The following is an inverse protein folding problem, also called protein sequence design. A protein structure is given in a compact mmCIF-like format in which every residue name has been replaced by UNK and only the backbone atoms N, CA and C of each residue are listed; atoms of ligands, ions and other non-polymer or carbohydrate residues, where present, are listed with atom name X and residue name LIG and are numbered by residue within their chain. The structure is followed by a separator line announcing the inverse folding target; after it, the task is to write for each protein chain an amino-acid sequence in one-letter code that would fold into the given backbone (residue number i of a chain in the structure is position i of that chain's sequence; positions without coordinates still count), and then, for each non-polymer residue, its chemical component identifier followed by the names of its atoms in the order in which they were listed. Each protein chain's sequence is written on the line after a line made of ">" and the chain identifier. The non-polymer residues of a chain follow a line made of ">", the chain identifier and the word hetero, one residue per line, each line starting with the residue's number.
data_IF_897834526442
#
_entry.id   IF_897834526442
#
_cell.length_a   1.000
_cell.length_b   1.000
_cell.length_c   1.000
_cell.angle_alpha   90.00
_cell.angle_beta   90.00
_cell.angle_gamma   90.00
#
_symmetry.space_group_name_H-M   'P 1'
#
loop_
_entity.id
_entity.type
_entity.pdbx_description
1 polymer ?
#
# COMPACT_ATOMS: atom_id res chain seq x y z
N UNK A 1 -0.75 3.53 -12.13
CA UNK A 1 -1.83 3.28 -11.74
C UNK A 1 -2.56 3.89 -12.22
N UNK A 2 -4.18 3.76 -12.45
CA UNK A 2 -5.31 4.69 -13.19
C UNK A 2 -5.80 5.40 -12.05
N UNK A 3 -6.13 6.66 -12.02
CA UNK A 3 -6.18 7.76 -10.96
C UNK A 3 -7.76 7.85 -10.63
N UNK A 4 -8.73 7.36 -12.03
CA UNK A 4 -10.19 7.39 -11.59
C UNK A 4 -10.66 6.43 -10.43
N UNK A 5 -9.43 5.59 -9.91
CA UNK A 5 -10.40 4.46 -9.11
C UNK A 5 -10.14 4.75 -7.98
N UNK A 6 -9.30 5.75 -7.29
CA UNK A 6 -9.26 6.35 -6.19
C UNK A 6 -9.87 8.13 -6.27
N UNK A 7 -10.82 7.71 -5.14
CA UNK A 7 -11.40 9.25 -4.98
C UNK A 7 -10.35 10.56 -4.59
N UNK A 8 -11.60 11.67 -4.50
CA UNK A 8 -10.86 12.76 -3.59
C UNK A 8 -10.02 12.54 -2.27
N UNK A 9 -10.20 11.70 -1.95
CA UNK A 9 -9.58 11.14 -0.27
C UNK A 9 -8.50 10.56 -0.41
N UNK A 10 -7.61 10.40 -1.15
CA UNK A 10 -6.38 9.86 -2.12
C UNK A 10 -5.36 10.11 -2.27
N UNK A 11 -4.27 10.55 -1.44
CA UNK A 11 -3.12 11.05 -1.96
C UNK A 11 -1.70 10.21 -2.40
N UNK A 12 -1.83 10.16 -3.81
CA UNK A 12 -0.79 9.46 -4.01
C UNK A 12 1.04 9.93 -4.28
N UNK A 13 1.68 9.52 -2.98
CA UNK A 13 3.04 10.11 -2.86
C UNK A 13 4.31 9.09 -3.91
N UNK A 14 4.75 10.10 -4.77
CA UNK A 14 5.45 9.55 -5.94
C UNK A 14 7.01 8.93 -4.98
N UNK A 15 7.83 9.61 -4.31
CA UNK A 15 9.09 9.57 -3.51
C UNK A 15 9.11 8.72 -2.12
N UNK A 16 9.70 7.52 -2.00
CA UNK A 16 9.42 7.11 -0.34
C UNK A 16 9.80 8.05 0.55
N UNK A 17 10.61 8.98 0.49
CA UNK A 17 11.14 10.11 1.36
C UNK A 17 9.63 10.69 1.73
N UNK A 18 8.66 11.02 0.95
CA UNK A 18 7.26 11.70 1.23
C UNK A 18 6.32 11.25 2.20
N UNK A 19 6.60 9.86 2.30
CA UNK A 19 5.57 9.20 2.95
C UNK A 19 6.50 9.26 4.63
N UNK A 20 7.11 9.77 4.90
CA UNK A 20 7.75 10.13 6.18
C UNK A 20 6.67 10.74 6.94
N UNK A 21 6.20 12.52 6.01
CA UNK A 21 5.36 13.16 6.43
C UNK A 21 3.64 12.97 6.25
N UNK A 22 3.39 11.47 5.63
CA UNK A 22 2.02 11.72 5.17
C UNK A 22 1.24 11.15 6.89
N UNK A 23 0.06 11.77 7.03
CA UNK A 23 -0.84 11.91 7.96
C UNK A 23 -2.19 11.11 7.45
N UNK A 24 -1.54 9.89 7.50
CA UNK A 24 -2.76 8.78 6.94
C UNK A 24 -3.14 7.74 8.17
N UNK A 25 -4.05 7.66 8.00
CA UNK A 25 -4.59 6.01 8.80
C UNK A 25 -4.67 5.18 7.98
N UNK A 26 -4.28 4.61 6.58
CA UNK A 26 -3.96 3.86 5.52
C UNK A 26 -3.44 4.16 4.67
N UNK A 27 -2.25 3.08 4.62
CA UNK A 27 -1.51 3.46 3.62
C UNK A 27 -0.89 2.26 2.74
N UNK A 28 -1.20 2.86 1.04
CA UNK A 28 -1.10 1.57 0.29
C UNK A 28 0.36 1.63 -0.44
N UNK A 29 1.60 0.55 -0.54
CA UNK A 29 2.51 0.76 -0.87
C UNK A 29 3.14 -0.47 -2.17
N UNK A 30 3.36 -0.06 -2.75
CA UNK A 30 3.72 -0.78 -4.22
C UNK A 30 5.10 -1.45 -3.64
N UNK A 31 5.23 -2.58 -3.59
CA UNK A 31 6.73 -3.54 -2.74
C UNK A 31 7.44 -3.69 -3.55
N UNK A 32 7.25 -3.59 -5.38
CA UNK A 32 8.38 -3.94 -6.30
C UNK A 32 9.15 -2.82 -6.11
N UNK A 33 9.04 -1.77 -5.13
CA UNK A 33 10.84 -0.98 -4.78
C UNK A 33 10.64 -1.67 -3.18
N UNK A 34 11.75 -2.03 -3.10
CA UNK A 34 12.04 -2.39 -1.66
C UNK A 34 12.26 -1.39 -0.27
N UNK A 35 12.85 -0.42 -0.98
CA UNK A 35 13.33 1.17 -0.58
C UNK A 35 12.41 1.65 0.25
N UNK A 36 11.19 1.44 0.01
CA UNK A 36 9.96 1.72 0.31
C UNK A 36 9.46 1.43 2.35
N UNK A 37 10.02 0.58 1.98
CA UNK A 37 10.28 -0.11 3.94
C UNK A 37 11.08 0.54 4.69
N UNK A 38 11.72 1.13 4.42
CA UNK A 38 12.71 2.23 5.03
C UNK A 38 11.97 3.13 5.66
N UNK A 39 10.92 3.57 4.87
CA UNK A 39 10.19 5.20 5.20
C UNK A 39 8.94 5.18 5.88
N UNK A 40 8.37 3.75 5.84
CA UNK A 40 7.24 3.13 7.03
C UNK A 40 7.22 4.16 8.30
N UNK A 41 6.00 4.94 8.37
CA UNK A 41 5.20 6.11 9.39
C UNK A 41 5.10 4.69 10.32
N UNK A 42 5.39 5.26 11.58
CA UNK A 42 4.78 4.74 12.74
C UNK A 42 3.50 4.81 13.06
N UNK A 43 2.79 3.71 13.13
CA UNK A 43 1.30 4.19 13.76
C UNK A 43 0.49 3.86 12.61
N UNK A 44 0.45 4.67 11.07
CA UNK A 44 -0.44 3.58 10.39
C UNK A 44 -0.31 2.08 10.35
N UNK A 45 -1.77 2.04 8.93
CA UNK A 45 -1.85 0.77 9.33
C UNK A 45 -1.41 0.86 7.30
N UNK A 46 -0.26 -0.13 7.53
CA UNK A 46 0.60 0.16 6.16
C UNK A 46 -0.02 -1.47 5.38
N UNK A 47 -0.51 -1.78 4.41
CA UNK A 47 -0.94 -2.14 3.53
C UNK A 47 0.34 -2.33 1.80
N UNK A 48 1.09 -3.50 1.94
CA UNK A 48 2.18 -3.36 0.95
C UNK A 48 1.24 -4.47 -0.03
N UNK A 49 1.69 -4.34 -1.30
CA UNK A 49 1.21 -5.04 -2.41
C UNK A 49 2.62 -5.53 -3.12
N UNK A 50 2.32 -6.66 -3.74
CA UNK A 50 3.71 -6.90 -4.82
C UNK A 50 3.08 -8.20 -6.03
N UNK A 51 3.65 -8.21 -7.11
CA UNK A 51 3.46 -9.30 -8.06
C UNK A 51 3.04 -10.36 -7.43
N UNK A 52 2.32 -11.48 -8.15
CA UNK A 52 1.83 -12.98 -7.33
C UNK A 52 2.97 -13.60 -7.25
N UNK A 53 4.15 -13.27 -8.01
CA UNK A 53 5.34 -13.97 -7.98
C UNK A 53 6.26 -14.18 -6.94
N UNK A 54 6.00 -13.50 -6.20
CA UNK A 54 7.43 -12.73 -5.04
C UNK A 54 6.48 -12.94 -3.89
N UNK A 55 6.84 -13.91 -3.37
CA UNK A 55 5.88 -14.30 -2.16
C UNK A 55 7.11 -14.49 -0.82
N UNK A 56 8.68 -13.86 -1.20
CA UNK A 56 9.58 -13.42 -0.16
C UNK A 56 9.27 -12.09 -0.22
N UNK A 57 9.39 -11.26 -1.01
CA UNK A 57 8.48 -10.08 -0.78
C UNK A 57 7.88 -9.52 -0.17
N UNK A 58 6.65 -10.48 0.05
CA UNK A 58 5.46 -10.02 0.47
C UNK A 58 5.96 -10.71 2.31
N UNK A 59 6.80 -11.40 2.51
CA UNK A 59 7.28 -12.31 4.23
C UNK A 59 8.13 -10.95 4.17
N UNK A 60 8.93 -10.72 3.19
CA UNK A 60 9.47 -9.60 4.26
C UNK A 60 9.20 -7.93 4.50
N UNK A 61 7.81 -7.69 3.74
CA UNK A 61 7.17 -6.65 3.85
C UNK A 61 6.28 -6.65 5.44
N UNK A 62 5.48 -7.82 5.33
CA UNK A 62 5.49 -8.08 6.85
C UNK A 62 6.06 -7.98 7.94
N UNK A 63 7.45 -8.37 7.93
CA UNK A 63 8.38 -8.55 8.97
C UNK A 63 8.95 -7.00 8.83
N UNK A 64 8.80 -5.96 7.70
CA UNK A 64 9.14 -4.33 7.69
C UNK A 64 8.11 -3.88 8.56
N UNK A 65 6.65 -4.36 8.82
CA UNK A 65 6.25 -3.06 9.62
C UNK A 65 4.77 -3.26 8.65
N UNK A 66 4.69 -3.92 7.69
CA UNK A 66 3.26 -3.77 6.85
C UNK A 66 2.46 -4.69 7.51
N UNK A 67 1.34 -3.74 8.19
CA UNK A 67 0.44 -4.91 8.88
C UNK A 67 -0.32 -5.99 7.79
N UNK A 68 -0.17 -5.69 6.30
CA UNK A 68 -0.82 -7.17 5.40
C UNK A 68 0.23 -6.76 4.17
N UNK A 69 0.52 -7.95 3.63
CA UNK A 69 1.01 -7.85 2.42
C UNK A 69 0.62 -8.70 1.26
N UNK A 70 -0.20 -7.73 0.01
CA UNK A 70 -0.88 -9.09 -0.51
C UNK A 70 -0.75 -9.09 -2.44
N UNK A 71 -0.96 -10.22 -2.51
CA UNK A 71 -0.15 -10.66 -4.27
C UNK A 71 -1.38 -8.93 -5.01
N UNK A 72 -1.02 -8.51 -6.03
CA UNK A 72 -1.53 -7.40 -6.87
C UNK A 72 -2.77 -7.72 -7.32
N UNK A 73 -3.56 -8.74 -7.73
CA UNK A 73 -4.49 -8.88 -7.75
C UNK A 73 -5.40 -9.25 -7.17
N UNK A 74 -5.14 -9.28 -6.31
CA UNK A 74 -5.87 -9.47 -4.62
C UNK A 74 -6.16 -8.25 -3.59
N UNK A 75 -5.00 -7.47 -4.00
CA UNK A 75 -5.00 -5.40 -4.01
C UNK A 75 -6.14 -5.23 -4.40
N UNK A 76 -5.99 -5.18 -6.06
CA UNK A 76 -7.05 -4.21 -6.59
C UNK A 76 -8.25 -4.79 -6.62
N UNK A 77 -8.50 -6.19 -6.02
CA UNK A 77 -9.56 -6.27 -5.60
C UNK A 77 -10.50 -5.93 -4.52
N UNK A 78 -9.56 -5.87 -3.25
CA UNK A 78 -10.33 -5.42 -2.20
C UNK A 78 -10.29 -3.50 -1.91
N UNK A 79 -8.98 -2.64 -3.10
CA UNK A 79 -9.40 -1.52 -3.34
C UNK A 79 -10.19 -0.63 -2.95
N UNK A 80 -11.62 -1.28 -3.09
CA UNK A 80 -12.89 -0.27 -3.24
C UNK A 80 -13.47 -0.12 -2.12
N UNK A 81 -13.31 -1.93 -1.06
CA UNK A 81 -13.65 -2.00 0.20
C UNK A 81 -12.48 -0.85 1.22
N UNK A 82 -11.24 -0.69 1.00
CA UNK A 82 -10.49 -0.44 1.86
C UNK A 82 -10.59 1.04 1.64
N UNK A 83 -10.60 1.77 0.38
CA UNK A 83 -10.67 3.36 0.57
C UNK A 83 -12.34 3.77 0.73
N UNK A 84 -13.26 3.01 1.04
CA UNK A 84 -14.57 3.32 1.48
C UNK A 84 -15.42 3.47 0.10
N UNK A 85 -15.36 3.10 -1.00
CA UNK A 85 -15.71 3.03 -2.47
C UNK A 85 -16.71 1.28 -2.29
N UNK A 86 -17.64 1.50 -1.58
CA UNK A 86 -18.48 0.20 -1.86
C UNK A 86 -19.28 0.28 -3.58
N UNK A 87 -18.46 -0.69 -4.05
CA UNK A 87 -19.23 -1.12 -5.60
C UNK A 87 -20.62 -1.24 -5.42
N UNK A 88 -21.26 -0.28 -6.26
CA UNK A 88 -23.08 -0.48 -6.23
C UNK A 88 -22.76 -1.24 -7.55
#
# INVERSE_FOLDING_TARGET
>A
MDRSRFGETVQIVKKPSDLASAEADLILVDLSGREVLDYLPPGSRVIGFAPHIDADTLRAAVAGGCAEALPRSVFFKRLPALIGREDD
#
